data_IF_003773230520
#
_entry.id   IF_003773230520
#
_cell.length_a   1.000
_cell.length_b   1.000
_cell.length_c   1.000
_cell.angle_alpha   90.00
_cell.angle_beta   90.00
_cell.angle_gamma   90.00
#
_symmetry.space_group_name_H-M   'P 1'
#
loop_
_entity.id
_entity.type
_entity.pdbx_description
1 polymer ?
#
# COMPACT_ATOMS: atom_id res chain seq x y z
N UNK A 1 26.87 11.47 -70.53
CA UNK A 1 27.85 10.27 -70.48
C UNK A 1 28.40 10.39 -69.22
N UNK A 2 28.32 9.00 -68.54
CA UNK A 2 28.93 8.69 -67.05
C UNK A 2 28.39 9.26 -65.38
N UNK A 3 27.78 8.96 -64.14
CA UNK A 3 28.10 7.41 -64.34
C UNK A 3 26.87 7.43 -62.97
N UNK A 4 26.40 6.36 -63.09
CA UNK A 4 26.20 5.50 -61.90
C UNK A 4 26.97 4.88 -60.84
N UNK A 5 26.07 4.89 -59.83
CA UNK A 5 27.16 3.94 -58.53
C UNK A 5 26.56 4.79 -56.93
N UNK A 6 26.25 3.73 -56.33
CA UNK A 6 25.26 2.44 -55.58
C UNK A 6 25.09 3.23 -54.39
N UNK A 7 23.28 2.25 -54.42
CA UNK A 7 22.78 2.34 -53.22
C UNK A 7 23.43 0.80 -52.53
N UNK A 8 23.50 0.49 -51.17
CA UNK A 8 23.07 -0.55 -50.37
C UNK A 8 23.19 -0.18 -48.94
N UNK A 9 22.11 -0.68 -48.17
CA UNK A 9 23.02 -1.04 -46.80
C UNK A 9 22.60 0.05 -45.25
N UNK A 10 21.09 0.42 -44.92
CA UNK A 10 21.10 0.27 -43.54
C UNK A 10 19.75 0.20 -43.20
N UNK A 11 19.13 -1.55 -43.48
CA UNK A 11 18.06 -1.75 -42.57
C UNK A 11 18.25 -3.53 -41.89
N UNK A 12 19.17 -2.94 -40.85
CA UNK A 12 18.92 -4.52 -39.58
C UNK A 12 18.71 -3.33 -38.44
N UNK A 13 17.73 -2.69 -37.83
CA UNK A 13 17.82 -2.02 -36.16
C UNK A 13 15.98 -1.68 -36.24
N UNK A 14 15.74 -2.94 -36.36
CA UNK A 14 14.44 -3.30 -35.90
C UNK A 14 13.56 -4.39 -35.47
N UNK A 15 14.25 -5.25 -34.56
CA UNK A 15 13.83 -6.46 -33.65
C UNK A 15 14.27 -6.40 -32.29
N UNK A 16 14.63 -5.58 -32.00
CA UNK A 16 15.39 -5.48 -29.90
C UNK A 16 13.98 -5.04 -29.61
N UNK A 17 12.72 -3.96 -30.45
CA UNK A 17 12.14 -3.19 -29.16
C UNK A 17 10.76 -3.68 -28.93
N UNK A 18 10.50 -4.57 -29.75
CA UNK A 18 9.54 -5.46 -29.56
C UNK A 18 9.49 -6.69 -28.12
N UNK A 19 10.70 -6.85 -27.75
CA UNK A 19 10.74 -8.16 -26.99
C UNK A 19 11.19 -7.32 -25.37
N UNK A 20 11.47 -5.73 -25.18
CA UNK A 20 11.38 -5.19 -24.49
C UNK A 20 10.09 -4.96 -24.04
N UNK A 21 9.15 -4.32 -25.27
CA UNK A 21 7.38 -3.85 -24.76
C UNK A 21 6.86 -4.96 -23.50
N UNK A 22 6.70 -6.29 -24.61
CA UNK A 22 6.39 -7.40 -23.77
C UNK A 22 6.66 -8.06 -22.66
N UNK A 23 7.50 -7.94 -22.08
CA UNK A 23 7.84 -8.41 -20.89
C UNK A 23 7.70 -7.20 -19.76
N UNK A 24 8.15 -6.11 -20.34
CA UNK A 24 7.21 -4.91 -18.97
C UNK A 24 5.49 -5.22 -18.96
N UNK A 25 5.05 -5.16 -19.93
CA UNK A 25 3.68 -5.52 -19.47
C UNK A 25 2.89 -6.67 -19.02
N UNK A 26 3.75 -7.65 -19.66
CA UNK A 26 3.71 -9.30 -18.63
C UNK A 26 4.13 -8.75 -17.36
N UNK A 27 4.85 -8.11 -17.20
CA UNK A 27 4.89 -8.17 -15.27
C UNK A 27 4.28 -6.93 -14.92
N UNK A 28 3.82 -5.89 -15.33
CA UNK A 28 2.81 -5.04 -14.87
C UNK A 28 1.54 -5.40 -14.53
N UNK A 29 1.04 -6.47 -15.53
CA UNK A 29 -0.12 -7.07 -15.09
C UNK A 29 -0.26 -8.44 -14.27
N UNK A 30 1.15 -8.62 -13.62
CA UNK A 30 1.59 -9.83 -13.24
C UNK A 30 1.33 -8.78 -11.79
N UNK A 31 2.27 -7.75 -11.48
CA UNK A 31 1.67 -6.71 -10.31
C UNK A 31 0.58 -6.28 -9.91
N UNK A 32 -0.52 -5.47 -11.15
CA UNK A 32 -2.01 -5.04 -10.98
C UNK A 32 -2.49 -6.52 -9.83
N UNK A 33 -2.71 -7.71 -10.40
CA UNK A 33 -3.00 -8.56 -10.04
C UNK A 33 -2.60 -8.83 -8.65
N UNK A 34 -1.39 -8.59 -8.43
CA UNK A 34 -0.64 -9.30 -7.33
C UNK A 34 -1.53 -8.20 -6.12
N UNK A 35 -1.58 -7.07 -6.44
CA UNK A 35 -1.83 -5.79 -5.72
C UNK A 35 -3.50 -6.52 -5.21
N UNK A 36 -4.54 -6.83 -6.59
CA UNK A 36 -6.00 -6.82 -6.27
C UNK A 36 -6.00 -7.93 -5.88
N UNK A 37 -4.59 -8.79 -5.40
CA UNK A 37 -5.67 -10.14 -4.64
C UNK A 37 -4.53 -10.27 -3.55
N UNK A 38 -3.65 -9.12 -3.29
CA UNK A 38 -3.53 -8.83 -1.36
C UNK A 38 -4.78 -8.27 -0.95
N UNK A 39 -5.55 -7.43 -1.67
CA UNK A 39 -6.25 -6.58 -0.98
C UNK A 39 -8.05 -7.58 -1.19
N UNK A 40 -8.28 -8.00 -1.94
CA UNK A 40 -9.43 -9.36 -1.17
C UNK A 40 -8.89 -10.16 -0.27
N UNK A 41 -7.61 -10.84 -0.48
CA UNK A 41 -7.40 -11.87 0.94
C UNK A 41 -7.85 -10.30 2.45
N UNK A 42 -6.79 -9.12 2.49
CA UNK A 42 -7.04 -8.60 3.05
C UNK A 42 -7.93 -8.15 3.89
N UNK A 43 -8.97 -7.73 2.71
CA UNK A 43 -10.15 -7.13 3.55
C UNK A 43 -11.22 -7.97 4.18
N UNK A 44 -11.17 -9.80 3.56
CA UNK A 44 -11.59 -11.03 4.29
C UNK A 44 -11.17 -11.45 5.88
N UNK A 45 -10.00 -11.11 5.71
CA UNK A 45 -9.20 -11.65 6.85
C UNK A 45 -9.57 -10.37 8.14
N UNK A 46 -9.20 -9.44 8.00
CA UNK A 46 -10.20 -8.18 8.75
C UNK A 46 -11.49 -7.98 8.80
N UNK A 47 -12.04 -8.33 7.96
CA UNK A 47 -13.57 -8.52 7.91
C UNK A 47 -14.25 -9.97 9.44
N UNK A 48 -13.38 -10.67 8.59
CA UNK A 48 -13.46 -12.17 9.54
C UNK A 48 -12.72 -11.93 11.28
N UNK A 49 -11.79 -11.51 10.83
CA UNK A 49 -10.81 -11.47 12.37
C UNK A 49 -10.26 -10.25 12.93
N UNK A 50 -11.21 -9.10 12.66
CA UNK A 50 -11.20 -7.54 13.48
C UNK A 50 -10.40 -7.33 14.06
N UNK A 51 -10.58 -8.11 15.58
CA UNK A 51 -9.74 -7.90 16.85
C UNK A 51 -8.61 -8.54 16.99
N UNK A 52 -7.97 -9.53 16.14
CA UNK A 52 -6.66 -9.80 16.24
C UNK A 52 -6.10 -9.36 15.06
N UNK A 53 -6.76 -8.38 13.66
CA UNK A 53 -6.29 -7.73 13.26
C UNK A 53 -5.41 -6.58 13.97
N UNK A 54 -6.34 -5.85 14.55
CA UNK A 54 -6.03 -4.16 15.62
C UNK A 54 -5.67 -4.62 16.60
N UNK A 55 -5.26 -5.82 17.32
CA UNK A 55 -4.07 -6.07 17.94
C UNK A 55 -2.52 -6.22 17.55
N UNK A 56 -2.53 -6.90 16.39
CA UNK A 56 -1.95 -6.97 15.65
C UNK A 56 -0.80 -5.91 15.10
N UNK A 57 -2.03 -4.95 14.42
CA UNK A 57 -1.52 -3.29 14.09
C UNK A 57 -1.46 -2.37 15.00
N UNK A 58 -1.57 -2.72 16.60
CA UNK A 58 -1.22 -1.82 17.80
C UNK A 58 0.42 -2.14 17.94
N UNK A 59 1.38 -3.19 17.90
CA UNK A 59 2.13 -3.70 18.27
C UNK A 59 3.49 -2.88 17.53
N UNK A 60 4.80 -3.11 18.04
CA UNK A 60 5.92 -2.73 17.40
C UNK A 60 5.70 -4.15 16.73
N UNK A 61 6.43 -3.89 15.38
CA UNK A 61 6.58 -4.39 13.94
C UNK A 61 7.32 -5.65 14.05
N UNK A 62 8.56 -5.06 15.17
CA UNK A 62 9.90 -5.93 15.16
C UNK A 62 9.71 -6.45 16.09
N UNK A 63 8.69 -6.48 17.45
CA UNK A 63 8.38 -7.50 18.40
C UNK A 63 8.54 -8.97 17.72
N UNK A 64 8.48 -10.42 18.81
CA UNK A 64 7.86 -11.38 18.83
C UNK A 64 6.72 -11.90 18.51
N UNK A 65 5.78 -10.57 19.08
CA UNK A 65 4.38 -10.76 19.24
C UNK A 65 3.78 -10.41 17.75
N UNK A 66 4.31 -9.33 17.25
CA UNK A 66 3.58 -9.04 16.43
C UNK A 66 3.88 -10.01 15.43
N UNK A 67 5.49 -10.65 15.04
CA UNK A 67 5.56 -11.31 13.81
C UNK A 67 4.57 -13.27 13.86
N UNK A 68 4.58 -13.30 15.79
CA UNK A 68 3.72 -14.06 15.78
C UNK A 68 2.29 -14.26 15.00
N UNK A 69 1.96 -13.46 15.29
CA UNK A 69 0.26 -12.59 14.97
C UNK A 69 0.06 -12.35 12.97
N UNK A 70 0.87 -11.89 13.13
CA UNK A 70 1.69 -11.54 11.55
C UNK A 70 1.17 -12.77 10.72
N UNK A 71 2.02 -13.72 10.82
CA UNK A 71 2.39 -15.40 11.21
C UNK A 71 0.81 -16.31 10.71
N UNK A 72 0.32 -15.80 12.32
CA UNK A 72 -1.37 -16.59 12.30
C UNK A 72 -1.77 -15.81 11.61
N UNK A 73 -2.22 -14.90 11.14
CA UNK A 73 -3.40 -13.93 10.22
C UNK A 73 -2.77 -14.59 8.99
N UNK A 74 -1.61 -14.36 8.51
CA UNK A 74 -1.35 -14.56 6.86
C UNK A 74 -1.81 -16.16 6.36
N UNK A 75 -1.52 -16.90 7.54
CA UNK A 75 -2.04 -18.56 7.61
C UNK A 75 -3.63 -18.74 7.61
N UNK A 76 -4.18 -17.98 8.36
CA UNK A 76 -5.36 -18.26 8.86
C UNK A 76 -6.62 -18.51 7.56
N UNK A 77 -7.32 -19.51 8.10
CA UNK A 77 -8.15 -20.58 6.77
C UNK A 77 -9.65 -18.96 7.16
N UNK A 78 -9.64 -18.43 6.17
CA UNK A 78 -10.91 -18.11 5.82
C UNK A 78 -12.35 -18.71 5.79
N UNK A 79 -13.54 -18.46 5.95
CA UNK A 79 -14.31 -18.75 5.61
C UNK A 79 -14.42 -19.47 4.20
N UNK A 80 -15.53 -20.14 3.98
CA UNK A 80 -15.66 -20.51 2.36
C UNK A 80 -16.42 -19.58 1.72
N UNK A 81 -16.93 -18.99 2.03
CA UNK A 81 -17.87 -17.18 1.84
C UNK A 81 -16.35 -16.46 0.78
N UNK A 82 -15.83 -15.92 1.74
CA UNK A 82 -14.63 -15.03 1.55
C UNK A 82 -13.85 -15.83 0.54
N UNK A 83 -13.63 -17.01 0.53
CA UNK A 83 -12.69 -18.06 -0.19
C UNK A 83 -13.35 -17.79 -1.53
N UNK A 84 -14.64 -18.18 -1.78
CA UNK A 84 -15.72 -17.95 -3.05
C UNK A 84 -15.64 -16.85 -3.73
N UNK A 85 -15.59 -15.61 -2.59
CA UNK A 85 -15.30 -14.27 -3.29
C UNK A 85 -14.08 -13.91 -4.20
N UNK A 86 -13.65 -14.44 -3.74
CA UNK A 86 -11.90 -14.01 -4.25
C UNK A 86 -11.63 -14.94 -5.96
N UNK A 87 -11.15 -14.39 -6.47
CA UNK A 87 -11.00 -14.75 -7.89
C UNK A 87 -9.95 -16.03 -8.11
N UNK A 88 -10.10 -16.85 -8.82
CA UNK A 88 -9.19 -18.65 -8.27
C UNK A 88 -8.09 -18.05 -8.59
N UNK A 89 -7.21 -16.97 -9.74
CA UNK A 89 -5.98 -17.08 -9.41
C UNK A 89 -5.34 -16.63 -8.45
N UNK A 90 -6.13 -15.94 -7.87
CA UNK A 90 -5.37 -15.36 -6.41
C UNK A 90 -5.04 -16.13 -4.90
N UNK A 91 -6.17 -17.66 -5.10
CA UNK A 91 -5.69 -18.61 -3.89
C UNK A 91 -4.89 -19.42 -3.18
N UNK A 92 -3.65 -18.41 -4.49
CA UNK A 92 -2.42 -19.67 -4.27
C UNK A 92 -1.03 -18.29 -3.90
N UNK A 93 -1.56 -17.47 -3.45
CA UNK A 93 -0.89 -16.72 -2.87
C UNK A 93 -0.08 -16.45 -1.52
N UNK A 94 1.31 -16.13 -1.24
CA UNK A 94 2.09 -15.71 0.02
C UNK A 94 1.82 -14.47 0.52
N UNK A 95 0.77 -13.89 1.99
CA UNK A 95 0.29 -13.38 2.04
C UNK A 95 1.58 -12.79 3.52
N UNK A 96 2.07 -11.62 3.44
CA UNK A 96 2.88 -11.08 4.59
C UNK A 96 3.94 -9.99 3.91
N UNK A 97 4.23 -9.49 5.75
CA UNK A 97 4.94 -8.32 5.30
C UNK A 97 4.44 -6.56 5.18
N UNK A 98 4.37 -5.86 4.67
CA UNK A 98 4.36 -4.41 5.17
C UNK A 98 2.94 -3.97 4.19
N UNK A 99 2.47 -5.52 2.46
CA UNK A 99 1.61 -5.30 1.52
C UNK A 99 0.65 -5.94 2.40
N UNK A 100 0.65 -7.06 3.28
CA UNK A 100 -0.40 -7.49 3.99
C UNK A 100 -0.60 -6.73 5.00
N UNK A 101 -0.01 -5.92 5.58
CA UNK A 101 0.11 -5.11 6.64
C UNK A 101 -0.86 -4.36 6.59
N UNK A 102 -0.55 -3.51 5.48
CA UNK A 102 -1.10 -2.73 4.73
C UNK A 102 -2.59 -2.52 4.16
N UNK A 103 -2.97 -3.47 3.74
CA UNK A 103 -4.35 -3.87 3.05
C UNK A 103 -5.26 -4.24 4.73
N UNK A 104 -4.69 -4.90 5.48
CA UNK A 104 -5.23 -4.97 7.05
C UNK A 104 -5.93 -3.62 7.79
N UNK A 105 -4.67 -2.51 7.57
CA UNK A 105 -4.52 -1.61 8.00
C UNK A 105 -6.22 -0.98 7.59
N UNK A 106 -5.87 -0.63 6.06
CA UNK A 106 -6.75 -0.29 5.12
C UNK A 106 -8.02 -0.75 5.53
N UNK A 107 -8.38 -1.84 5.21
CA UNK A 107 -9.59 -2.54 5.76
C UNK A 107 -10.22 -1.90 7.30
N UNK A 108 -9.65 -1.86 8.37
CA UNK A 108 -9.89 -1.90 9.66
C UNK A 108 -10.36 -0.46 9.71
N UNK A 109 -9.62 0.54 8.72
CA UNK A 109 -9.88 1.92 8.46
C UNK A 109 -10.97 2.13 8.04
N UNK A 110 -11.30 1.51 7.10
CA UNK A 110 -12.79 1.59 5.70
C UNK A 110 -14.07 1.35 7.00
N UNK A 111 -13.95 0.04 8.26
CA UNK A 111 -14.74 -0.38 8.72
C UNK A 111 -15.35 0.71 9.72
N UNK A 112 -14.95 1.88 9.77
CA UNK A 112 -15.25 3.03 10.73
C UNK A 112 -16.09 3.95 9.98
N UNK A 113 -17.58 4.32 10.80
CA UNK A 113 -18.43 5.22 10.38
C UNK A 113 -18.18 6.35 9.68
N UNK A 114 -17.33 6.94 10.85
CA UNK A 114 -16.92 8.68 10.82
C UNK A 114 -15.79 8.42 9.75
N UNK A 115 -16.09 9.46 9.42
CA UNK A 115 -15.36 9.84 7.90
C UNK A 115 -13.54 10.04 8.28
N UNK A 116 -13.04 9.41 6.69
CA UNK A 116 -11.40 8.86 7.71
C UNK A 116 -10.84 10.72 7.73
N UNK A 117 -10.96 11.22 6.74
CA UNK A 117 -10.51 12.71 7.02
C UNK A 117 -10.81 13.68 8.08
N UNK A 118 -11.97 13.11 8.97
CA UNK A 118 -12.08 14.25 10.64
C UNK A 118 -11.17 13.03 11.51
N UNK A 119 -11.21 11.96 11.16
CA UNK A 119 -10.42 10.98 12.46
C UNK A 119 -9.07 11.29 11.98
N UNK A 120 -8.25 11.46 10.55
CA UNK A 120 -6.90 11.91 10.52
C UNK A 120 -6.56 12.87 11.01
N UNK A 121 -7.80 14.09 10.58
CA UNK A 121 -7.65 15.49 10.94
C UNK A 121 -7.20 15.59 12.80
N UNK A 122 -8.07 14.99 13.45
CA UNK A 122 -8.04 15.18 14.57
C UNK A 122 -6.71 14.12 15.52
N UNK A 123 -6.64 12.72 14.65
CA UNK A 123 -4.92 12.15 14.88
C UNK A 123 -3.87 13.30 14.69
N UNK A 124 -4.21 14.16 13.74
CA UNK A 124 -2.90 15.00 13.58
C UNK A 124 -2.89 15.10 14.69
N UNK A 125 -3.26 15.93 15.14
CA UNK A 125 -3.14 16.77 16.75
C UNK A 125 -2.84 16.27 18.00
N UNK A 126 -2.97 14.28 17.76
CA UNK A 126 -2.60 13.56 18.93
C UNK A 126 -0.90 13.85 19.39
N UNK A 127 -0.76 13.65 20.77
CA UNK A 127 0.77 13.82 21.37
C UNK A 127 2.26 12.31 20.33
N UNK A 128 3.18 12.55 20.45
CA UNK A 128 4.21 12.23 19.92
C UNK A 128 3.46 10.30 19.97
N UNK A 129 3.62 9.45 18.49
CA UNK A 129 3.44 8.08 18.54
C UNK A 129 4.52 7.87 18.47
N UNK A 130 4.87 6.62 18.98
CA UNK A 130 6.30 5.39 18.61
C UNK A 130 6.25 5.65 17.34
N UNK A 131 7.40 5.60 16.79
CA UNK A 131 8.22 5.10 15.33
C UNK A 131 8.90 3.64 15.17
N UNK A 132 8.90 2.86 14.62
CA UNK A 132 9.69 1.62 14.57
C UNK A 132 10.43 1.59 13.32
N UNK A 133 10.90 2.51 12.46
CA UNK A 133 11.54 2.61 11.40
C UNK A 133 11.98 4.42 11.23
N UNK A 134 12.57 4.44 10.34
CA UNK A 134 13.11 5.72 9.33
C UNK A 134 11.69 5.81 8.36
N UNK A 135 10.94 5.13 7.52
CA UNK A 135 9.98 4.14 6.85
C UNK A 135 8.44 4.85 7.20
N UNK A 136 8.62 3.95 8.88
CA UNK A 136 7.29 4.31 9.67
C UNK A 136 7.27 5.79 9.85
N UNK A 137 8.32 6.37 10.45
CA UNK A 137 8.77 7.69 10.83
C UNK A 137 8.24 8.82 9.63
N UNK A 138 8.32 8.84 8.38
CA UNK A 138 8.21 9.28 7.58
C UNK A 138 6.61 9.05 6.80
N UNK A 139 6.18 7.84 7.20
CA UNK A 139 4.41 7.84 6.65
C UNK A 139 4.14 8.24 7.65
N UNK A 140 4.56 8.21 9.25
CA UNK A 140 3.40 9.52 10.10
C UNK A 140 3.51 10.41 10.06
N UNK A 141 4.57 10.93 9.51
CA UNK A 141 4.31 12.70 9.09
C UNK A 141 3.95 12.91 8.00
N UNK A 142 4.30 11.95 6.66
CA UNK A 142 3.22 12.21 5.34
C UNK A 142 1.55 12.26 5.99
N UNK A 143 1.06 11.19 6.91
CA UNK A 143 -0.06 11.18 7.33
C UNK A 143 -0.68 12.28 8.36
N UNK A 144 0.35 12.50 9.29
CA UNK A 144 0.00 13.47 9.97
C UNK A 144 -0.05 15.28 9.20
N UNK A 145 0.82 15.28 8.43
CA UNK A 145 1.25 16.55 7.44
C UNK A 145 0.25 16.97 6.39
N UNK A 146 -0.20 15.46 6.07
CA UNK A 146 -1.58 15.67 4.76
C UNK A 146 -2.49 15.08 5.01
N UNK A 147 -3.18 14.81 6.21
CA UNK A 147 -4.72 13.75 6.40
C UNK A 147 -5.33 13.95 5.31
N UNK A 148 -5.59 15.07 4.73
CA UNK A 148 -6.64 14.69 3.15
C UNK A 148 -6.27 14.71 2.17
N UNK A 149 -4.88 14.26 1.79
CA UNK A 149 -4.37 13.88 0.72
C UNK A 149 -4.29 11.90 0.70
N UNK A 150 -3.88 11.72 2.37
CA UNK A 150 -3.88 10.42 2.59
C UNK A 150 -5.70 9.99 2.38
N UNK A 151 -6.65 10.67 3.16
CA UNK A 151 -7.83 10.59 2.59
C UNK A 151 -8.28 9.93 1.54
N UNK A 152 -7.62 10.83 0.58
CA UNK A 152 -8.21 10.84 -0.60
C UNK A 152 -7.64 9.75 -1.34
N UNK A 153 -6.22 9.56 -1.07
CA UNK A 153 -5.72 7.83 -1.25
C UNK A 153 -6.63 6.48 -1.10
N UNK A 154 -6.91 7.05 0.10
CA UNK A 154 -7.37 5.94 0.35
C UNK A 154 -9.38 5.61 0.07
N UNK A 155 -9.52 6.65 -0.42
CA UNK A 155 -10.65 6.22 -1.21
C UNK A 155 -10.76 6.15 -2.78
N UNK A 156 -9.51 5.80 -3.43
CA UNK A 156 -9.17 5.36 -4.77
C UNK A 156 -9.17 3.83 -4.84
N UNK A 157 -9.82 3.23 -5.97
CA UNK A 157 -9.67 2.11 -6.08
C UNK A 157 -8.47 1.47 -6.34
N UNK A 158 -7.62 0.56 -5.98
CA UNK A 158 -6.24 -0.23 -6.22
C UNK A 158 -6.18 -0.52 -7.85
N UNK A 159 -4.76 -0.03 -7.95
CA UNK A 159 -4.78 -0.14 -9.78
C UNK A 159 -5.09 1.06 -10.59
N UNK A 160 -6.04 2.01 -10.03
CA UNK A 160 -6.85 3.10 -10.94
C UNK A 160 -5.99 3.89 -11.70
N UNK A 161 -6.44 5.16 -12.19
CA UNK A 161 -5.90 6.66 -12.52
C UNK A 161 -5.83 7.03 -11.23
N UNK A 162 -6.70 7.53 -10.50
CA UNK A 162 -6.58 8.22 -9.62
C UNK A 162 -6.00 7.68 -8.53
N UNK A 163 -5.93 6.54 -8.32
CA UNK A 163 -4.81 5.72 -6.89
C UNK A 163 -3.36 6.71 -7.32
N UNK A 164 -3.07 6.48 -8.93
CA UNK A 164 -2.14 7.32 -9.36
C UNK A 164 -1.67 8.67 -8.90
N UNK A 165 -2.68 9.68 -9.31
CA UNK A 165 -2.80 11.05 -9.11
C UNK A 165 -2.87 11.35 -7.73
N UNK A 166 -3.35 10.56 -6.28
CA UNK A 166 -3.50 10.53 -5.39
C UNK A 166 -2.09 10.55 -5.04
N UNK A 167 -1.55 9.50 -5.54
CA UNK A 167 0.55 9.13 -5.10
C UNK A 167 0.92 10.35 -5.49
N UNK A 168 0.74 11.15 -6.80
CA UNK A 168 1.22 11.80 -7.11
C UNK A 168 1.40 13.11 -6.06
N UNK A 169 -0.01 13.64 -6.04
CA UNK A 169 0.26 14.60 -4.84
C UNK A 169 0.61 14.67 -3.89
N UNK A 170 0.36 12.94 -3.30
CA UNK A 170 1.70 13.41 -2.30
C UNK A 170 3.02 13.48 -2.32
N UNK A 171 4.13 13.34 -3.14
CA UNK A 171 5.07 13.57 -3.68
C UNK A 171 6.08 14.87 -2.54
N UNK A 172 4.87 15.91 -2.99
CA UNK A 172 5.62 17.15 -2.06
C UNK A 172 5.90 16.75 -0.58
N UNK A 173 4.64 16.35 -0.14
CA UNK A 173 4.92 16.33 1.25
C UNK A 173 5.75 14.71 1.79
N UNK A 174 6.31 13.68 0.95
CA UNK A 174 7.34 13.18 1.40
C UNK A 174 8.35 13.51 1.06
N UNK A 175 9.01 14.66 -0.14
CA UNK A 175 9.80 15.22 -0.04
C UNK A 175 9.81 16.14 1.29
N UNK A 176 9.06 17.00 1.80
CA UNK A 176 9.26 17.62 3.02
C UNK A 176 9.41 16.43 4.64
N UNK A 177 8.69 15.34 4.32
CA UNK A 177 9.11 14.65 5.52
C UNK A 177 10.50 13.80 5.09
N UNK A 178 10.69 13.36 4.19
CA UNK A 178 11.96 12.84 4.02
C UNK A 178 13.77 14.20 3.90
N UNK A 179 13.08 15.19 4.29
CA UNK A 179 13.91 16.65 3.90
C UNK A 179 14.93 16.50 2.38
N UNK A 180 14.66 15.96 1.42
CA UNK A 180 14.45 15.98 -0.26
C UNK A 180 15.28 14.69 -0.12
N UNK A 181 15.75 13.99 0.56
CA UNK A 181 16.16 12.43 0.50
C UNK A 181 15.20 11.66 -0.67
N UNK A 182 15.61 10.72 -0.90
CA UNK A 182 14.81 9.67 -2.21
C UNK A 182 14.24 8.69 -0.99
N UNK A 183 12.95 8.47 -1.34
CA UNK A 183 12.24 7.38 -0.77
C UNK A 183 11.69 6.71 -1.66
N UNK A 184 12.53 5.21 -2.00
CA UNK A 184 11.86 4.44 -2.94
C UNK A 184 10.96 3.40 -2.67
N UNK A 185 9.57 3.65 -2.51
CA UNK A 185 8.09 2.75 -2.49
C UNK A 185 7.51 2.66 -3.96
N UNK A 186 7.55 1.67 -4.14
CA UNK A 186 6.10 1.16 -5.20
C UNK A 186 5.08 2.20 -4.94
N UNK A 187 4.33 2.44 -5.77
CA UNK A 187 2.75 3.27 -5.36
C UNK A 187 1.66 1.75 -4.82
N UNK A 188 1.92 0.78 -4.58
CA UNK A 188 1.83 -0.69 -3.68
C UNK A 188 2.32 -0.66 -1.92
N UNK A 189 3.50 -0.09 -2.14
CA UNK A 189 4.67 0.02 -0.93
C UNK A 189 4.25 1.18 0.13
N UNK A 190 3.88 2.33 -1.02
CA UNK A 190 3.53 3.70 -0.54
C UNK A 190 2.11 3.52 0.52
N UNK A 191 1.17 3.10 -0.37
CA UNK A 191 -0.01 2.71 0.03
C UNK A 191 -0.24 2.36 1.43
N UNK A 192 0.69 0.77 1.09
CA UNK A 192 0.75 -0.02 3.00
C UNK A 192 1.26 0.74 3.92
N UNK A 193 2.38 1.24 3.45
CA UNK A 193 2.99 2.26 4.67
C UNK A 193 2.02 3.57 5.23
N UNK A 194 1.84 3.96 4.53
CA UNK A 194 0.26 5.32 4.88
C UNK A 194 -0.71 4.38 5.71
N UNK A 195 -0.96 3.40 4.94
CA UNK A 195 -2.37 2.66 6.04
C UNK A 195 -2.05 1.95 7.18
N UNK A 196 -0.60 1.56 7.39
CA UNK A 196 -0.09 0.90 8.46
C UNK A 196 0.20 2.41 9.69
N UNK A 197 0.66 3.06 8.95
CA UNK A 197 0.91 4.61 10.30
C UNK A 197 0.00 5.44 10.42
N UNK A 198 -0.99 5.28 9.20
CA UNK A 198 -2.49 6.13 9.66
C UNK A 198 -3.20 5.22 10.64
N UNK A 199 -3.42 3.60 10.65
CA UNK A 199 -3.95 3.03 11.50
C UNK A 199 -3.37 3.46 13.09
N UNK A 200 -2.28 3.31 13.25
CA UNK A 200 -1.33 3.81 14.42
C UNK A 200 -1.65 5.14 15.08
N UNK A 201 -2.03 6.56 14.29
CA UNK A 201 -2.08 7.43 14.51
C UNK A 201 -3.67 7.57 15.37
N UNK A 202 -4.52 6.91 14.48
CA UNK A 202 -6.16 6.29 14.70
C UNK A 202 -6.13 6.05 15.83
N UNK A 203 -5.22 4.75 16.65
CA UNK A 203 -5.44 3.97 18.12
C UNK A 203 -4.86 5.17 19.01
N UNK A 204 -3.95 5.73 18.81
CA UNK A 204 -3.44 6.55 19.92
C UNK A 204 -4.15 7.77 20.38
N UNK A 205 -4.81 8.66 19.10
CA UNK A 205 -5.93 9.30 19.28
C UNK A 205 -7.27 8.97 20.10
N UNK A 206 -7.50 7.68 19.77
CA UNK A 206 -8.76 7.06 20.75
C UNK A 206 -7.99 7.04 22.44
N UNK A 207 -7.05 6.35 22.29
CA UNK A 207 -6.43 6.63 23.58
C UNK A 207 -5.86 7.28 24.23
N UNK A 208 -5.84 8.56 23.83
CA UNK A 208 -5.99 9.94 24.22
C UNK A 208 -6.73 10.60 24.91
N UNK A 209 -8.15 10.01 24.17
CA UNK A 209 -9.19 10.36 24.57
C UNK A 209 -10.20 9.85 25.90
N UNK A 210 -9.57 8.61 25.88
CA UNK A 210 -10.03 8.26 27.63
C UNK A 210 -9.45 8.41 28.71
N UNK A 211 -8.15 9.07 28.83
CA UNK A 211 -7.43 9.43 29.88
C UNK A 211 -8.06 11.12 30.32
N UNK A 212 -9.36 11.51 29.72
CA UNK A 212 -9.58 12.70 30.05
C UNK A 212 -10.70 12.48 30.87
#
# INVERSE_FOLDING_TARGET
MKRLIASIALAAVAATSAHAQTRSRENETDVSKQRAAVEAWTACIADERGEEVREMLSLDFRSSDYRTLMGKLSKARVSSECFNAMPRAYRKIELGGLPFAGGLAERIIEQDDEPLLQRLSMAALAGEVPTYSRTDAIAQCMARGAPHLVAILFDTEINSGEEIQALAELQPVSAACTRGAALEASPFGMRSMLATASYRLLVAANEGETEV
#
